data_IF_607917196042
#
_entry.id   IF_607917196042
#
_cell.length_a   1.000
_cell.length_b   1.000
_cell.length_c   1.000
_cell.angle_alpha   90.00
_cell.angle_beta   90.00
_cell.angle_gamma   90.00
#
_symmetry.space_group_name_H-M   'P 1'
#
loop_
_entity.id
_entity.type
_entity.pdbx_description
1 polymer ?
#
# COMPACT_ATOMS: atom_id res chain seq x y z
N UNK A 1 -22.24 -7.83 23.74
CA UNK A 1 -21.63 -6.60 23.26
C UNK A 1 -21.55 -5.34 23.41
N UNK A 2 -23.23 -4.99 23.58
CA UNK A 2 -23.57 -3.43 23.99
C UNK A 2 -23.39 -2.68 25.05
N UNK A 3 -23.54 -3.90 25.99
CA UNK A 3 -23.89 -3.59 27.68
C UNK A 3 -21.91 -3.55 28.11
N UNK A 4 -21.63 -4.06 27.73
CA UNK A 4 -19.38 -4.03 28.06
C UNK A 4 -18.61 -2.37 27.21
N UNK A 5 -19.74 -2.32 26.06
CA UNK A 5 -19.56 -1.01 25.66
C UNK A 5 -20.47 0.44 26.68
N UNK A 6 -21.22 -0.28 26.94
CA UNK A 6 -21.86 1.28 27.69
C UNK A 6 -21.40 1.54 28.87
N UNK A 7 -20.91 -0.01 29.40
CA UNK A 7 -20.32 0.18 31.12
C UNK A 7 -18.85 1.32 30.75
N UNK A 8 -17.96 0.46 29.88
CA UNK A 8 -16.60 0.72 29.55
C UNK A 8 -16.79 2.83 28.89
N UNK A 9 -18.17 3.49 28.83
CA UNK A 9 -17.96 4.48 27.94
C UNK A 9 -18.44 4.90 29.36
N UNK A 10 -19.07 4.90 30.25
CA UNK A 10 -19.25 5.38 31.59
C UNK A 10 -18.47 5.65 32.65
N UNK A 11 -17.31 4.94 32.69
CA UNK A 11 -15.84 4.85 32.81
C UNK A 11 -15.21 5.89 32.67
N UNK A 12 -14.85 6.16 31.49
CA UNK A 12 -14.33 7.05 30.49
C UNK A 12 -14.68 8.27 30.50
N UNK A 13 -16.17 8.08 30.66
CA UNK A 13 -16.62 9.94 31.37
C UNK A 13 -16.53 10.09 32.70
N UNK A 14 -16.37 9.28 33.50
CA UNK A 14 -16.23 9.94 34.93
C UNK A 14 -14.46 9.77 34.74
N UNK A 15 -13.14 9.49 34.05
CA UNK A 15 -12.06 10.13 34.12
C UNK A 15 -12.30 11.03 33.69
N UNK A 16 -12.63 11.42 32.42
CA UNK A 16 -12.71 12.69 31.68
C UNK A 16 -12.98 13.89 32.84
N UNK A 17 -14.32 13.25 33.52
CA UNK A 17 -15.11 14.90 34.34
C UNK A 17 -13.91 14.42 35.63
N UNK A 18 -13.15 13.37 36.24
CA UNK A 18 -11.97 13.99 37.56
C UNK A 18 -10.69 13.98 36.80
N UNK A 19 -10.64 14.44 35.25
CA UNK A 19 -9.27 14.41 35.05
C UNK A 19 -8.58 16.12 35.24
N UNK A 20 -8.39 16.71 36.19
CA UNK A 20 -8.04 18.31 36.22
C UNK A 20 -6.29 18.64 35.44
N UNK A 21 -5.73 17.54 34.92
CA UNK A 21 -4.39 17.96 34.14
C UNK A 21 -5.03 17.40 32.44
N UNK A 22 -4.15 18.07 31.43
CA UNK A 22 -4.32 17.90 29.55
C UNK A 22 -3.73 16.48 29.78
N UNK A 23 -3.05 15.93 30.17
CA UNK A 23 -2.44 14.76 30.08
C UNK A 23 -3.03 13.68 30.20
N UNK A 24 -3.89 13.38 31.67
CA UNK A 24 -5.01 12.65 31.72
C UNK A 24 -6.08 12.94 30.77
N UNK A 25 -6.73 14.36 30.45
CA UNK A 25 -7.46 14.31 29.56
C UNK A 25 -6.77 13.44 27.96
N UNK A 26 -6.04 13.50 27.54
CA UNK A 26 -5.05 12.85 26.76
C UNK A 26 -5.43 11.39 25.90
N UNK A 27 -4.78 11.21 27.46
CA UNK A 27 -5.05 9.88 27.80
C UNK A 27 -5.68 8.96 27.43
N UNK A 28 -7.33 9.57 28.36
CA UNK A 28 -8.52 9.21 28.59
C UNK A 28 -8.80 9.32 26.99
N UNK A 29 -8.68 10.14 26.07
CA UNK A 29 -9.53 10.31 24.63
C UNK A 29 -8.47 9.05 23.62
N UNK A 30 -7.10 9.03 23.82
CA UNK A 30 -6.66 8.10 23.04
C UNK A 30 -7.35 6.30 23.68
N UNK A 31 -7.45 6.43 24.59
CA UNK A 31 -8.07 5.03 24.97
C UNK A 31 -9.96 4.93 24.72
N UNK A 32 -10.64 5.99 24.56
CA UNK A 32 -11.59 5.89 24.31
C UNK A 32 -11.43 5.77 22.46
N UNK A 33 -10.86 6.12 21.69
CA UNK A 33 -10.54 5.83 20.03
C UNK A 33 -10.21 5.06 20.03
N UNK A 34 -9.17 4.09 20.64
CA UNK A 34 -8.92 2.81 20.61
C UNK A 34 -10.15 2.10 21.24
N UNK A 35 -10.96 1.80 21.97
CA UNK A 35 -12.41 1.72 22.04
C UNK A 35 -13.45 1.52 20.76
N UNK A 36 -13.61 2.44 20.38
CA UNK A 36 -14.32 2.35 19.23
C UNK A 36 -14.10 2.17 18.15
N UNK A 37 -12.58 2.29 17.71
CA UNK A 37 -12.01 1.40 16.69
C UNK A 37 -12.03 -0.13 17.01
N UNK A 38 -11.69 -0.46 17.93
CA UNK A 38 -12.00 -1.98 18.60
C UNK A 38 -13.28 -2.74 18.13
N UNK A 39 -14.56 -1.74 18.48
CA UNK A 39 -15.77 -1.76 18.59
C UNK A 39 -16.23 -1.79 17.22
N UNK A 40 -15.92 -0.81 16.34
CA UNK A 40 -15.97 -1.20 14.59
C UNK A 40 -15.65 -1.98 14.24
N UNK A 41 -14.60 -2.63 14.43
CA UNK A 41 -14.01 -3.29 14.44
C UNK A 41 -14.51 -4.95 14.32
N UNK A 42 -15.08 -5.18 15.38
CA UNK A 42 -15.94 -6.39 15.70
C UNK A 42 -17.48 -5.97 15.24
N UNK A 43 -18.12 -5.15 14.84
CA UNK A 43 -19.35 -4.42 14.54
C UNK A 43 -19.70 -4.95 13.38
N UNK A 44 -18.62 -3.82 12.22
CA UNK A 44 -18.19 -4.14 11.31
C UNK A 44 -17.25 -5.00 11.40
N UNK A 45 -17.65 -6.48 10.89
CA UNK A 45 -17.11 -7.08 10.11
C UNK A 45 -16.08 -6.68 8.96
N UNK A 46 -15.29 -6.03 9.31
CA UNK A 46 -14.19 -5.02 8.45
C UNK A 46 -14.15 -6.86 7.32
N UNK A 47 -15.32 -7.06 6.13
CA UNK A 47 -15.36 -7.78 5.40
C UNK A 47 -13.93 -7.47 4.81
N UNK A 48 -12.65 -8.02 4.92
CA UNK A 48 -11.75 -7.99 3.70
C UNK A 48 -12.77 -7.95 2.38
N UNK A 49 -13.15 -7.12 2.01
CA UNK A 49 -13.64 -6.88 0.48
C UNK A 49 -12.72 -7.11 -0.09
N UNK A 50 -12.20 -7.78 -1.01
CA UNK A 50 -11.32 -7.84 -2.10
C UNK A 50 -11.92 -7.02 -2.55
N UNK A 51 -11.93 -5.64 -2.44
CA UNK A 51 -12.03 -4.58 -3.68
C UNK A 51 -11.22 -5.33 -4.75
N UNK A 52 -11.81 -6.07 -5.67
CA UNK A 52 -11.09 -6.30 -6.84
C UNK A 52 -10.88 -4.82 -7.69
N UNK A 53 -10.21 -4.42 -7.34
CA UNK A 53 -9.13 -2.91 -7.64
C UNK A 53 -9.34 -3.09 -8.79
N UNK A 54 -10.17 -2.78 -9.99
CA UNK A 54 -10.08 -3.13 -11.39
C UNK A 54 -8.72 -2.73 -11.61
N UNK A 55 -7.61 -3.26 -11.90
CA UNK A 55 -6.19 -2.95 -12.01
C UNK A 55 -6.13 -2.14 -13.18
N UNK A 56 -7.43 -1.79 -14.13
CA UNK A 56 -7.32 -1.13 -15.28
C UNK A 56 -5.89 0.10 -15.64
N UNK A 57 -6.20 0.75 -14.52
CA UNK A 57 -5.37 2.19 -15.04
C UNK A 57 -3.80 1.41 -14.93
N UNK A 58 -2.96 0.90 -14.23
CA UNK A 58 -2.06 -0.30 -14.26
C UNK A 58 -1.84 -0.93 -15.34
N UNK A 59 -2.40 -1.62 -15.97
CA UNK A 59 -2.90 -1.86 -17.73
C UNK A 59 -3.27 -0.80 -18.59
N UNK A 60 -3.51 0.37 -18.43
CA UNK A 60 -3.82 0.97 -19.35
C UNK A 60 -1.98 1.12 -19.63
N UNK A 61 -0.89 1.85 -18.48
CA UNK A 61 0.45 1.99 -18.91
C UNK A 61 1.08 0.94 -19.17
N UNK A 62 0.56 0.07 -19.53
CA UNK A 62 1.34 -1.34 -19.84
C UNK A 62 1.09 -1.57 -21.08
N UNK A 63 -0.71 -1.01 -21.69
CA UNK A 63 -0.82 -1.43 -22.98
C UNK A 63 -0.05 -0.10 -24.40
N UNK A 64 0.20 1.06 -23.24
CA UNK A 64 0.76 2.16 -23.89
C UNK A 64 1.71 1.87 -24.29
N UNK A 65 2.93 1.58 -23.22
CA UNK A 65 4.24 1.46 -23.73
C UNK A 65 4.19 -0.57 -24.37
N UNK A 66 3.51 -0.86 -24.27
CA UNK A 66 3.55 -2.32 -25.56
C UNK A 66 3.45 -1.78 -27.03
N UNK A 67 2.31 -0.95 -27.20
CA UNK A 67 1.97 -0.20 -28.50
C UNK A 67 3.27 0.81 -28.94
N UNK A 68 3.82 1.74 -28.38
CA UNK A 68 4.84 2.51 -28.45
C UNK A 68 6.18 1.36 -28.80
N UNK A 69 6.31 0.12 -28.29
CA UNK A 69 6.84 -1.20 -28.67
C UNK A 69 7.15 -1.44 -29.86
N UNK A 70 5.48 -1.89 -30.45
CA UNK A 70 5.01 -2.33 -31.87
C UNK A 70 5.31 -0.99 -32.65
N UNK A 71 5.15 0.20 -32.47
CA UNK A 71 5.72 1.37 -33.54
C UNK A 71 6.87 1.19 -33.62
N UNK A 72 8.12 1.23 -32.51
CA UNK A 72 9.34 1.40 -33.00
C UNK A 72 9.69 -0.08 -33.69
N UNK A 73 9.04 -0.83 -33.93
CA UNK A 73 9.15 -2.02 -34.34
C UNK A 73 8.58 -1.79 -35.93
N UNK A 74 7.82 -1.26 -36.31
CA UNK A 74 7.66 -0.78 -37.38
C UNK A 74 8.15 0.04 -37.97
N UNK A 75 8.91 0.98 -37.57
CA UNK A 75 9.91 2.37 -37.74
C UNK A 75 11.40 1.34 -37.93
N UNK A 76 11.57 0.43 -36.83
CA UNK A 76 12.78 -0.08 -37.74
C UNK A 76 12.39 -0.75 -39.10
N UNK A 77 11.65 -1.55 -39.32
CA UNK A 77 11.58 -2.57 -40.07
C UNK A 77 11.26 -1.28 -41.57
N UNK A 78 10.64 -0.39 -41.47
CA UNK A 78 10.77 0.73 -42.52
C UNK A 78 11.51 1.47 -43.05
N UNK A 79 12.47 1.67 -42.39
CA UNK A 79 13.90 2.73 -42.19
C UNK A 79 15.10 1.65 -43.07
N UNK A 80 15.47 2.85 -43.72
CA UNK A 80 17.17 1.93 -44.22
C UNK A 80 17.94 2.63 -43.70
N UNK A 81 18.88 2.01 -43.65
CA UNK A 81 20.72 2.55 -43.69
C UNK A 81 20.94 2.98 -41.73
N UNK A 82 21.61 4.19 -41.47
CA UNK A 82 21.65 4.46 -39.99
C UNK A 82 20.72 4.64 -39.14
N UNK A 83 19.47 5.28 -39.78
CA UNK A 83 18.51 5.14 -38.68
C UNK A 83 17.90 3.78 -38.55
N UNK A 84 18.12 2.66 -39.50
CA UNK A 84 17.76 1.30 -38.65
C UNK A 84 18.15 1.07 -37.70
N UNK A 85 19.76 1.12 -37.90
CA UNK A 85 21.25 0.86 -36.54
C UNK A 85 20.76 1.50 -35.47
N UNK A 86 20.26 2.76 -35.19
CA UNK A 86 19.37 3.33 -34.82
C UNK A 86 18.24 3.26 -33.66
N UNK A 87 16.68 3.00 -34.23
CA UNK A 87 16.20 2.20 -34.12
C UNK A 87 16.35 0.97 -33.16
N UNK A 88 16.93 0.04 -34.43
CA UNK A 88 17.37 -1.69 -32.98
C UNK A 88 17.90 -0.91 -31.92
N UNK A 89 18.85 -0.81 -32.14
CA UNK A 89 19.97 -0.34 -30.79
C UNK A 89 18.25 0.65 -29.70
N UNK A 90 17.54 1.32 -29.97
CA UNK A 90 16.49 1.97 -29.16
C UNK A 90 15.65 0.12 -29.04
N UNK A 91 15.40 -0.01 -29.88
CA UNK A 91 14.30 -0.97 -29.83
C UNK A 91 14.98 -2.14 -28.66
N UNK A 92 16.44 -2.85 -29.27
CA UNK A 92 16.77 -3.82 -27.94
C UNK A 92 16.90 -2.92 -26.25
N UNK A 93 16.95 -1.67 -26.10
CA UNK A 93 17.14 -1.16 -25.43
C UNK A 93 15.87 -1.28 -24.17
N UNK A 94 14.38 -1.20 -24.78
CA UNK A 94 13.60 -0.59 -24.56
C UNK A 94 12.64 -2.24 -24.30
N UNK A 95 13.37 -3.26 -25.19
CA UNK A 95 13.08 -4.76 -24.79
C UNK A 95 13.70 -5.18 -23.48
N UNK A 96 14.74 -5.06 -23.39
CA UNK A 96 15.69 -5.33 -22.23
C UNK A 96 14.84 -5.00 -20.55
N UNK A 97 15.04 -3.50 -20.89
CA UNK A 97 13.87 -2.69 -19.75
C UNK A 97 13.07 -3.33 -19.29
N UNK A 98 12.31 -4.06 -20.35
CA UNK A 98 10.92 -4.43 -20.38
C UNK A 98 11.12 -5.71 -19.77
N UNK A 99 12.09 -6.75 -19.88
CA UNK A 99 12.23 -7.89 -19.38
C UNK A 99 12.33 -7.90 -18.11
N UNK A 100 13.57 -7.18 -17.09
CA UNK A 100 14.26 -6.34 -16.64
C UNK A 100 13.06 -6.46 -15.27
N UNK A 101 12.33 -5.16 -15.56
CA UNK A 101 11.35 -4.83 -14.95
C UNK A 101 9.67 -5.87 -14.83
N UNK A 102 9.76 -6.98 -15.24
CA UNK A 102 8.87 -8.19 -15.42
C UNK A 102 9.34 -8.81 -14.59
N UNK A 103 10.87 -9.47 -14.87
CA UNK A 103 11.63 -10.41 -13.96
C UNK A 103 11.87 -9.53 -12.38
N UNK A 104 11.81 -8.28 -12.13
CA UNK A 104 11.78 -7.50 -10.88
C UNK A 104 10.75 -7.99 -10.23
N UNK A 105 9.42 -7.51 -10.92
CA UNK A 105 7.78 -7.87 -10.84
C UNK A 105 7.87 -9.36 -10.37
N UNK A 106 8.75 -10.35 -11.06
CA UNK A 106 8.05 -11.91 -10.33
C UNK A 106 9.17 -12.04 -9.16
N UNK A 107 10.20 -11.10 -8.76
CA UNK A 107 10.81 -11.56 -8.04
C UNK A 107 10.62 -10.82 -6.51
N UNK A 108 9.76 -9.56 -7.20
CA UNK A 108 9.34 -9.23 -5.83
C UNK A 108 8.07 -9.86 -5.43
N UNK A 109 7.71 -10.36 -6.76
CA UNK A 109 6.01 -11.21 -6.01
C UNK A 109 6.29 -12.60 -5.36
N UNK A 110 7.57 -12.88 -6.20
CA UNK A 110 7.58 -14.36 -5.45
C UNK A 110 8.38 -14.46 -3.61
N UNK A 111 9.21 -13.63 -3.10
CA UNK A 111 9.91 -13.59 -1.90
C UNK A 111 8.94 -13.06 -0.70
N UNK A 112 7.81 -12.21 -1.56
CA UNK A 112 7.11 -11.72 -0.19
C UNK A 112 5.71 -12.57 -0.06
N UNK A 113 5.16 -13.68 -1.45
CA UNK A 113 4.27 -14.44 -0.20
C UNK A 113 4.47 -15.78 0.58
N UNK A 114 6.26 -16.10 0.92
CA UNK A 114 6.67 -17.05 2.02
C UNK A 114 6.75 -16.88 2.97
N UNK A 115 7.09 -15.12 3.28
CA UNK A 115 7.27 -14.69 4.97
C UNK A 115 6.68 -13.64 5.01
N UNK A 116 5.68 -13.02 4.63
CA UNK A 116 5.25 -12.29 5.39
C UNK A 116 3.97 -12.02 6.40
N UNK A 117 4.30 -13.35 6.77
CA UNK A 117 2.83 -13.39 7.99
C UNK A 117 3.45 -13.12 9.78
N UNK A 118 4.77 -12.18 9.78
CA UNK A 118 5.08 -11.84 10.71
C UNK A 118 5.78 -10.31 11.00
N UNK A 119 5.10 -9.27 10.16
CA UNK A 119 5.51 -7.81 10.50
C UNK A 119 4.42 -6.92 10.99
N UNK A 120 4.64 -6.54 12.65
CA UNK A 120 3.69 -5.78 12.61
C UNK A 120 3.64 -4.08 12.04
N UNK A 121 2.62 -3.80 11.21
CA UNK A 121 2.24 -2.81 10.56
C UNK A 121 2.40 -1.35 11.72
N UNK A 122 3.71 -1.46 11.80
CA UNK A 122 4.25 -0.08 12.87
C UNK A 122 5.51 0.02 12.67
N UNK A 123 6.30 1.16 11.96
CA UNK A 123 7.70 1.24 12.38
C UNK A 123 8.00 1.71 13.73
N UNK A 124 9.13 1.19 14.39
CA UNK A 124 9.06 1.72 15.44
C UNK A 124 9.15 3.43 16.23
N UNK A 125 8.34 3.35 17.08
CA UNK A 125 8.61 4.84 18.17
C UNK A 125 8.57 4.56 19.24
N UNK A 126 9.91 4.17 19.43
CA UNK A 126 10.89 4.11 20.50
C UNK A 126 11.86 4.68 20.06
N UNK A 127 12.86 5.91 20.72
CA UNK A 127 13.54 6.43 21.20
C UNK A 127 13.87 8.16 21.04
N UNK A 128 13.77 8.47 22.41
CA UNK A 128 13.55 9.99 22.76
C UNK A 128 12.89 10.23 24.29
N UNK A 129 14.17 9.45 25.28
CA UNK A 129 14.17 9.63 26.58
C UNK A 129 15.34 10.02 26.92
N UNK A 130 15.90 10.44 27.78
CA UNK A 130 17.49 11.26 28.14
C UNK A 130 18.45 11.96 27.07
N UNK A 131 18.31 13.18 27.73
CA UNK A 131 18.73 13.98 28.81
C UNK A 131 17.81 14.97 29.61
#
# INVERSE_FOLDING_TARGET
MLQHLGQKTKQLVQQIEGSNTKDHLAKATEELQKAIFAACRKAYKIKKFKLKINNNWKNQSLQIKKKELQALKRRTNKSEDDNKLKYQLQLSKKTSRAKKRGEKGKKEFFPEHLHQNNRPIWPDLQSGGQE
#
